data_IF_019993709171
#
_entry.id   IF_019993709171
#
_cell.length_a   1.000
_cell.length_b   1.000
_cell.length_c   1.000
_cell.angle_alpha   90.00
_cell.angle_beta   90.00
_cell.angle_gamma   90.00
#
_symmetry.space_group_name_H-M   'P 1'
#
loop_
_entity.id
_entity.type
_entity.pdbx_description
1 polymer ?
#
# COMPACT_ATOMS: atom_id res chain seq x y z
N UNK A 1 12.66 -0.31 3.43
CA UNK A 1 11.87 0.10 1.79
C UNK A 1 11.15 -0.55 1.36
N UNK A 2 11.61 -1.48 0.75
CA UNK A 2 10.45 -2.38 0.13
C UNK A 2 9.06 -3.31 0.81
N UNK A 3 9.51 -3.30 2.26
CA UNK A 3 8.48 -4.08 2.76
C UNK A 3 7.43 -3.93 2.38
N UNK A 4 6.77 -2.57 2.49
CA UNK A 4 5.00 -2.33 1.76
C UNK A 4 4.27 -3.21 0.74
N UNK A 5 5.79 -2.84 -0.58
CA UNK A 5 5.41 -4.16 -1.46
C UNK A 5 4.41 -5.25 -1.66
N UNK A 6 5.92 -5.72 -0.67
CA UNK A 6 5.66 -7.73 0.02
C UNK A 6 4.20 -7.73 0.39
N UNK A 7 3.74 -6.92 1.05
CA UNK A 7 1.97 -7.37 1.89
C UNK A 7 1.35 -7.00 0.67
N UNK A 8 1.05 -6.13 -0.45
CA UNK A 8 0.31 -6.08 -1.51
C UNK A 8 1.00 -7.15 -2.98
N UNK A 9 1.94 -7.58 -2.62
CA UNK A 9 2.22 -9.01 -3.79
C UNK A 9 1.98 -10.22 -2.64
N UNK A 10 2.08 -10.38 -1.57
CA UNK A 10 1.77 -11.21 -0.77
C UNK A 10 0.25 -11.14 -0.78
N UNK A 11 -0.56 -10.29 -0.81
CA UNK A 11 -2.49 -10.81 -0.78
C UNK A 11 -2.45 -10.73 -2.10
N UNK A 12 -2.10 -10.48 -3.27
CA UNK A 12 -1.99 -10.88 -5.02
C UNK A 12 -1.60 -12.71 -4.86
N UNK A 13 -0.68 -13.10 -4.36
CA UNK A 13 -0.18 -14.83 -4.00
C UNK A 13 -0.98 -15.49 -3.79
N UNK A 14 -1.93 -14.86 -2.46
CA UNK A 14 -3.11 -15.30 -1.46
C UNK A 14 -4.29 -15.08 -2.20
N UNK A 15 -4.45 -13.96 -3.12
CA UNK A 15 -5.64 -13.75 -3.89
C UNK A 15 -6.66 -15.05 -4.67
N UNK A 16 -7.70 -15.31 -4.23
CA UNK A 16 -8.72 -16.14 -4.41
C UNK A 16 -10.05 -16.11 -4.23
N UNK A 17 -11.19 -15.80 -4.75
CA UNK A 17 -11.84 -15.27 -5.06
C UNK A 17 -12.97 -16.72 -5.27
N UNK A 18 -13.81 -16.99 -4.89
CA UNK A 18 -14.63 -18.06 -4.80
C UNK A 18 -15.65 -17.89 -6.09
N UNK A 19 -15.81 -19.11 -7.10
CA UNK A 19 -16.92 -19.41 -8.11
C UNK A 19 -18.47 -19.10 -7.33
N UNK A 20 -19.21 -18.21 -7.93
CA UNK A 20 -20.24 -17.64 -7.15
C UNK A 20 -20.82 -16.78 -6.01
N UNK A 21 -19.02 -16.32 -5.54
CA UNK A 21 -19.47 -14.86 -4.57
C UNK A 21 -19.51 -14.06 -5.29
N UNK A 22 -20.73 -13.29 -4.57
CA UNK A 22 -21.09 -11.68 -4.62
C UNK A 22 -20.24 -10.84 -4.61
N UNK A 23 -19.52 -9.75 -5.20
CA UNK A 23 -18.55 -8.92 -5.20
C UNK A 23 -18.76 -8.23 -3.82
N UNK A 24 -20.41 -8.15 -3.43
CA UNK A 24 -20.29 -7.32 -2.29
C UNK A 24 -19.59 -7.99 -0.96
N UNK A 25 -20.39 -9.88 -1.02
CA UNK A 25 -20.10 -10.30 0.23
C UNK A 25 -18.19 -10.58 0.31
N UNK A 26 -17.58 -10.81 -0.87
CA UNK A 26 -16.20 -10.65 -1.15
C UNK A 26 -15.66 -9.37 -0.33
N UNK A 27 -16.61 -8.06 -0.69
CA UNK A 27 -15.55 -7.10 -0.08
C UNK A 27 -15.64 -6.83 1.40
N UNK A 28 -16.85 -6.98 1.54
CA UNK A 28 -17.59 -7.26 3.02
C UNK A 28 -16.61 -8.27 4.14
N UNK A 29 -16.25 -9.35 3.34
CA UNK A 29 -14.98 -10.00 4.02
C UNK A 29 -13.66 -9.72 4.08
N UNK A 30 -13.09 -8.67 3.06
CA UNK A 30 -11.85 -7.94 3.09
C UNK A 30 -12.28 -6.77 4.23
N UNK A 31 -13.76 -5.94 4.23
CA UNK A 31 -13.41 -5.19 5.08
C UNK A 31 -13.30 -5.57 6.53
N UNK A 32 -13.89 -6.34 6.73
CA UNK A 32 -13.83 -6.98 8.40
C UNK A 32 -12.29 -7.64 8.46
N UNK A 33 -11.73 -7.72 7.84
CA UNK A 33 -10.86 -8.26 8.14
C UNK A 33 -9.20 -6.71 7.97
N UNK A 34 -9.39 -5.99 7.34
CA UNK A 34 -9.08 -4.90 7.09
C UNK A 34 -9.14 -3.70 7.71
N UNK A 35 -9.75 -3.17 7.46
CA UNK A 35 -11.09 -2.27 8.40
C UNK A 35 -11.08 -2.12 9.68
N UNK A 36 -11.97 -3.44 10.17
CA UNK A 36 -12.05 -3.28 11.46
C UNK A 36 -11.04 -3.18 12.62
N UNK A 37 -9.36 -4.47 12.37
CA UNK A 37 -8.46 -3.78 12.91
C UNK A 37 -7.66 -2.64 12.87
N UNK A 38 -7.54 -2.06 11.35
CA UNK A 38 -7.45 -0.25 11.69
C UNK A 38 -8.43 0.64 12.19
N UNK A 39 -10.01 0.78 12.25
CA UNK A 39 -10.54 1.36 12.72
C UNK A 39 -10.38 1.10 14.42
N UNK A 40 -10.70 -0.21 15.06
CA UNK A 40 -10.31 -0.73 16.28
C UNK A 40 -8.92 -0.24 16.95
N UNK A 41 -7.78 -0.23 16.35
CA UNK A 41 -6.48 0.12 17.19
C UNK A 41 -6.43 1.53 16.79
N UNK A 42 -6.78 2.39 15.60
CA UNK A 42 -6.34 3.38 15.72
C UNK A 42 -7.75 4.22 16.89
N UNK A 43 -9.09 3.64 16.97
CA UNK A 43 -9.71 4.07 18.62
C UNK A 43 -9.27 3.95 19.58
N UNK A 44 -8.19 2.86 19.69
CA UNK A 44 -7.72 2.58 20.85
C UNK A 44 -6.67 3.14 21.27
N UNK A 45 -6.14 3.54 20.42
CA UNK A 45 -4.93 4.77 20.32
C UNK A 45 -4.83 6.02 20.52
N UNK A 46 -5.93 6.20 20.07
CA UNK A 46 -6.73 7.73 20.33
C UNK A 46 -7.25 7.77 21.60
N UNK A 47 -8.17 6.88 22.16
CA UNK A 47 -8.41 7.19 23.69
C UNK A 47 -7.32 6.86 24.57
N UNK A 48 -6.34 6.19 24.36
CA UNK A 48 -5.05 5.64 25.41
C UNK A 48 -4.92 7.18 25.49
N UNK A 49 -3.95 7.71 24.09
CA UNK A 49 -3.40 8.72 23.89
C UNK A 49 -4.30 10.11 24.95
N UNK A 50 -5.44 10.54 24.80
CA UNK A 50 -6.83 11.29 25.11
C UNK A 50 -6.52 11.01 26.77
N UNK A 51 -6.14 10.07 26.97
CA UNK A 51 -6.81 9.16 29.09
C UNK A 51 -5.33 9.97 29.72
N UNK A 52 -4.35 9.26 28.80
CA UNK A 52 -2.89 9.84 29.09
C UNK A 52 -2.68 10.87 29.76
N UNK A 53 -3.38 12.09 28.28
CA UNK A 53 -2.53 13.39 28.43
C UNK A 53 -3.68 14.71 29.51
N UNK A 54 -4.56 13.70 29.62
CA UNK A 54 -5.64 14.23 30.54
C UNK A 54 -5.48 13.87 32.04
N UNK A 55 -4.76 13.14 32.24
CA UNK A 55 -4.50 12.53 33.71
C UNK A 55 -3.17 13.19 33.79
N UNK A 56 -1.96 12.93 33.26
CA UNK A 56 -0.57 14.01 32.96
C UNK A 56 -0.55 14.55 33.27
N UNK A 57 -0.93 15.97 31.97
CA UNK A 57 -0.60 16.84 31.97
C UNK A 57 -1.91 17.80 32.44
N UNK A 58 -3.29 17.37 32.70
CA UNK A 58 -4.31 17.84 33.07
C UNK A 58 -4.85 19.04 32.27
N UNK A 59 -4.59 18.68 31.05
CA UNK A 59 -4.94 19.56 30.12
C UNK A 59 -5.36 18.62 28.63
N UNK A 60 -6.57 17.95 28.26
CA UNK A 60 -6.96 17.15 27.27
C UNK A 60 -6.47 17.44 25.87
N UNK A 61 -4.67 18.06 26.01
CA UNK A 61 -4.22 19.22 24.75
C UNK A 61 -4.31 18.35 23.54
N UNK A 62 -3.75 18.38 22.74
CA UNK A 62 -3.42 18.51 21.30
C UNK A 62 -4.09 17.06 20.74
N UNK A 63 -4.12 15.97 21.05
CA UNK A 63 -5.93 15.34 20.48
C UNK A 63 -6.65 15.86 19.82
N UNK A 64 -6.74 16.50 18.67
CA UNK A 64 -7.69 17.71 18.69
C UNK A 64 -8.46 16.21 17.33
N UNK A 65 -9.66 16.94 17.10
CA UNK A 65 -10.21 16.83 15.29
C UNK A 65 -8.85 16.39 14.20
N UNK A 66 -7.95 16.97 14.55
CA UNK A 66 -7.04 16.52 13.60
C UNK A 66 -6.43 15.35 13.45
N UNK A 67 -6.63 14.44 14.74
CA UNK A 67 -6.07 13.03 15.01
C UNK A 67 -7.28 12.50 14.36
N UNK A 68 -8.59 12.47 14.12
CA UNK A 68 -9.54 11.80 14.22
C UNK A 68 -9.74 11.94 12.56
N UNK A 69 -9.30 13.21 12.24
CA UNK A 69 -9.13 13.57 10.38
C UNK A 69 -8.44 12.48 9.87
N UNK A 70 -7.05 12.33 10.87
CA UNK A 70 -6.14 11.54 10.05
C UNK A 70 -6.13 10.19 10.10
N UNK A 71 -7.31 9.59 10.94
CA UNK A 71 -7.75 8.32 11.20
C UNK A 71 -8.45 8.08 10.21
N UNK A 72 -9.35 9.05 9.74
CA UNK A 72 -10.40 8.84 8.53
C UNK A 72 -9.78 8.77 7.29
N UNK A 73 -9.08 9.82 6.82
CA UNK A 73 -7.95 10.39 5.83
C UNK A 73 -7.16 8.70 5.66
N UNK A 74 -6.84 8.35 7.02
CA UNK A 74 -5.39 7.48 6.85
C UNK A 74 -4.23 7.54 6.04
N UNK A 75 -3.84 8.64 6.30
CA UNK A 75 -2.38 9.64 5.86
C UNK A 75 -1.87 10.38 6.89
N UNK A 76 -1.05 10.71 7.13
CA UNK A 76 0.47 11.62 7.80
C UNK A 76 -0.15 12.81 7.57
N UNK A 77 0.02 13.21 5.78
CA UNK A 77 0.05 14.28 5.45
C UNK A 77 -1.23 14.61 3.99
N UNK A 78 -1.64 15.72 3.97
CA UNK A 78 -2.37 15.65 2.52
C UNK A 78 -1.50 16.10 1.46
N UNK A 79 -0.17 16.51 1.21
CA UNK A 79 0.49 17.07 0.21
C UNK A 79 1.83 16.28 0.31
N UNK A 80 2.21 15.66 -1.11
CA UNK A 80 3.58 14.67 -0.94
C UNK A 80 4.70 15.76 -0.53
N UNK A 81 5.53 14.78 0.19
CA UNK A 81 6.92 15.79 0.79
C UNK A 81 7.77 16.32 0.06
N UNK A 82 7.86 16.63 -1.15
CA UNK A 82 8.72 16.88 -1.74
C UNK A 82 8.14 18.31 -2.63
N UNK A 83 6.65 18.08 -1.78
CA UNK A 83 6.34 19.77 -2.15
C UNK A 83 6.06 20.58 -1.27
N UNK A 84 5.79 19.76 0.16
CA UNK A 84 6.30 21.13 1.67
C UNK A 84 7.13 21.16 1.64
N UNK A 85 7.39 22.28 1.69
CA UNK A 85 8.12 22.99 2.16
C UNK A 85 7.74 22.75 3.81
N UNK A 86 7.96 24.12 4.98
CA UNK A 86 8.81 24.02 5.87
C UNK A 86 7.77 23.97 7.17
N UNK A 87 6.21 23.69 5.96
CA UNK A 87 5.17 23.37 6.89
C UNK A 87 4.44 22.54 6.76
N UNK A 88 4.45 21.14 6.44
CA UNK A 88 3.24 20.46 5.92
C UNK A 88 2.07 20.20 7.12
N UNK A 89 0.97 19.90 6.20
CA UNK A 89 -0.41 19.76 6.96
C UNK A 89 -0.28 18.18 7.39
N UNK A 90 0.03 18.14 8.53
CA UNK A 90 0.07 17.18 9.40
C UNK A 90 -1.39 16.65 9.72
N UNK A 91 -1.52 15.59 9.64
CA UNK A 91 -3.09 15.38 10.09
C UNK A 91 -2.82 14.38 11.54
N UNK A 92 -1.80 14.13 11.95
CA UNK A 92 -1.33 13.58 13.42
C UNK A 92 -2.17 11.80 12.94
N UNK A 93 -1.74 11.26 12.06
CA UNK A 93 -2.02 9.74 12.60
C UNK A 93 -1.48 9.36 13.29
N UNK A 94 -2.13 9.16 14.50
CA UNK A 94 -1.49 8.32 15.63
C UNK A 94 -0.77 6.72 15.07
N UNK A 95 -1.58 6.26 14.40
CA UNK A 95 -1.70 4.28 13.95
C UNK A 95 -0.99 4.50 12.57
N UNK A 96 0.45 5.05 12.74
CA UNK A 96 0.72 5.80 11.02
C UNK A 96 1.59 3.85 10.32
N UNK A 97 1.58 3.16 11.06
CA UNK A 97 2.32 2.09 10.02
C UNK A 97 1.00 1.19 9.42
N UNK A 98 -0.23 1.43 10.04
CA UNK A 98 -1.38 0.72 9.51
C UNK A 98 -2.37 1.43 8.28
N UNK A 99 -1.77 2.43 7.59
CA UNK A 99 -2.27 3.32 6.42
C UNK A 99 -2.32 2.53 5.45
N UNK A 100 -1.63 1.49 4.99
CA UNK A 100 -1.33 0.67 3.97
C UNK A 100 -2.84 -0.83 4.11
N UNK A 101 -3.22 -0.46 5.63
CA UNK A 101 -4.88 -1.89 5.39
C UNK A 101 -5.68 -0.96 4.72
N UNK A 102 -5.69 0.40 4.51
CA UNK A 102 -7.12 0.72 3.84
C UNK A 102 -6.44 0.78 2.53
N UNK A 103 -5.52 1.21 2.36
CA UNK A 103 -5.12 0.97 0.81
C UNK A 103 -4.91 -0.20 0.22
N UNK A 104 -4.58 -1.16 1.28
CA UNK A 104 -5.22 -2.70 0.71
C UNK A 104 -6.74 -3.57 0.87
N UNK A 105 -7.14 -2.58 1.21
CA UNK A 105 -9.02 -2.75 1.03
C UNK A 105 -9.39 -2.10 0.04
N UNK A 106 -8.56 -0.86 -0.30
CA UNK A 106 -8.98 -0.59 -2.03
C UNK A 106 -8.31 -1.59 -3.03
N UNK A 107 -6.84 -1.67 -2.88
CA UNK A 107 -6.44 -2.81 -4.02
C UNK A 107 -7.65 -3.65 -4.30
N UNK A 108 -7.95 -4.84 -3.00
CA UNK A 108 -8.74 -5.31 -3.37
C UNK A 108 -10.13 -5.00 -3.74
N UNK A 109 -10.98 -4.52 -3.69
CA UNK A 109 -11.97 -3.75 -4.20
C UNK A 109 -11.86 -3.95 -5.66
N UNK A 110 -10.89 -2.78 -5.84
CA UNK A 110 -10.27 -2.33 -7.73
C UNK A 110 -9.76 -3.67 -8.29
N UNK A 111 -9.28 -4.23 -7.68
CA UNK A 111 -8.32 -5.57 -8.30
C UNK A 111 -9.73 -6.68 -8.73
N UNK A 112 -10.56 -6.55 -7.56
CA UNK A 112 -11.60 -7.62 -7.54
C UNK A 112 -12.59 -7.44 -8.91
N UNK A 113 -12.77 -6.13 -9.11
CA UNK A 113 -13.70 -5.26 -10.08
C UNK A 113 -12.78 -6.25 -11.57
N UNK A 114 -11.83 -5.49 -11.33
CA UNK A 114 -10.87 -6.06 -12.83
C UNK A 114 -10.69 -7.74 -12.99
N UNK A 115 -10.45 -8.25 -12.04
CA UNK A 115 -9.82 -9.88 -12.15
C UNK A 115 -10.94 -10.62 -13.44
N UNK A 116 -11.85 -10.15 -13.64
CA UNK A 116 -12.65 -10.94 -14.40
C UNK A 116 -12.66 -10.33 -15.74
N UNK A 117 -12.51 -8.80 -15.78
CA UNK A 117 -12.58 -8.86 -17.13
C UNK A 117 -11.05 -9.48 -18.19
N UNK A 118 -11.40 -9.65 -19.70
CA UNK A 118 -10.85 -10.08 -20.54
C UNK A 118 -9.90 -9.01 -20.95
N UNK A 119 -9.88 -7.92 -20.12
CA UNK A 119 -9.16 -6.18 -20.82
C UNK A 119 -8.19 -6.25 -18.89
N UNK A 120 -8.16 -7.19 -18.27
CA UNK A 120 -7.34 -6.81 -16.99
C UNK A 120 -6.42 -6.15 -16.84
N UNK A 121 -4.96 -6.90 -18.30
CA UNK A 121 -3.87 -5.88 -17.79
C UNK A 121 -4.12 -4.78 -18.41
N UNK A 122 -4.73 -4.44 -19.58
CA UNK A 122 -5.18 -2.93 -20.02
C UNK A 122 -5.44 -1.91 -19.30
N UNK A 123 -6.54 -2.80 -17.81
CA UNK A 123 -6.69 -1.94 -16.83
C UNK A 123 -5.68 -1.46 -16.24
N UNK A 124 -5.11 -2.67 -16.08
CA UNK A 124 -3.82 -2.39 -15.02
C UNK A 124 -2.90 -1.14 -15.09
N UNK A 125 -2.86 -1.72 -16.75
CA UNK A 125 -1.55 -0.49 -17.00
C UNK A 125 -2.19 0.77 -17.32
N UNK A 126 -3.76 1.26 -17.86
CA UNK A 126 -4.25 2.38 -17.64
C UNK A 126 -4.06 2.71 -16.42
N UNK A 127 -4.63 1.91 -15.40
CA UNK A 127 -4.36 2.69 -14.10
C UNK A 127 -3.24 2.59 -13.56
N UNK A 128 -1.94 2.45 -13.88
CA UNK A 128 -0.57 2.29 -13.71
C UNK A 128 -0.71 3.34 -14.18
N UNK A 129 -0.43 4.25 -15.71
CA UNK A 129 -0.27 5.02 -15.86
C UNK A 129 -1.31 6.47 -14.92
N UNK A 130 -2.43 6.58 -15.12
CA UNK A 130 -3.23 7.30 -14.37
C UNK A 130 -2.66 7.84 -12.70
N UNK A 131 -1.74 7.00 -12.00
CA UNK A 131 -1.30 6.77 -10.63
C UNK A 131 -0.38 7.69 -10.69
N UNK A 132 0.36 7.35 -12.19
CA UNK A 132 2.07 7.82 -12.34
C UNK A 132 1.49 9.31 -12.73
N UNK A 133 0.77 9.40 -13.96
CA UNK A 133 0.50 11.02 -14.18
C UNK A 133 -0.17 11.96 -13.13
N UNK A 134 -1.44 11.51 -12.13
CA UNK A 134 -1.65 11.76 -11.44
C UNK A 134 -0.43 12.93 -10.03
N UNK A 135 0.79 11.30 -9.81
CA UNK A 135 1.66 11.94 -9.54
C UNK A 135 2.56 12.55 -9.41
N UNK A 136 2.97 13.17 -10.65
CA UNK A 136 3.64 14.20 -11.51
C UNK A 136 3.47 15.33 -11.65
N UNK A 137 2.09 15.18 -12.11
CA UNK A 137 1.29 16.86 -11.97
C UNK A 137 0.15 17.43 -11.10
N UNK A 138 0.16 16.29 -9.82
CA UNK A 138 -0.74 16.82 -8.73
C UNK A 138 0.05 16.32 -7.35
N UNK A 139 0.43 17.51 -6.37
CA UNK A 139 1.19 17.22 -5.23
C UNK A 139 -0.18 16.23 -4.34
N UNK A 140 -1.33 16.77 -4.24
CA UNK A 140 -2.11 16.21 -3.60
C UNK A 140 -2.00 14.79 -3.18
N UNK A 141 -2.07 14.52 -2.54
CA UNK A 141 -2.41 12.74 -1.38
C UNK A 141 -3.66 12.62 -1.14
N UNK A 142 -4.37 11.58 -1.85
CA UNK A 142 -6.12 11.37 -1.22
C UNK A 142 -6.49 10.41 -0.65
N UNK A 143 -7.48 10.53 0.36
CA UNK A 143 -7.64 9.64 1.39
C UNK A 143 -7.15 8.20 1.09
N UNK A 144 -6.71 7.45 1.83
CA UNK A 144 -6.65 6.02 1.81
C UNK A 144 -5.56 5.36 0.82
N UNK A 145 -5.04 6.72 0.35
CA UNK A 145 -4.17 6.42 -0.62
C UNK A 145 -5.30 6.30 -1.95
N UNK A 146 -5.94 6.69 -2.50
CA UNK A 146 -6.92 6.30 -3.92
C UNK A 146 -5.90 6.46 -4.85
N UNK A 147 -4.99 7.45 -4.68
CA UNK A 147 -4.92 7.75 -6.41
C UNK A 147 -3.58 7.04 -6.36
N UNK A 148 -3.30 6.05 -5.53
CA UNK A 148 -1.57 5.05 -5.64
C UNK A 148 -1.99 3.97 -5.90
N UNK A 149 -3.56 3.48 -5.53
CA UNK A 149 -4.19 2.32 -5.67
C UNK A 149 -4.00 1.19 -6.63
N UNK A 150 -3.97 2.00 -8.45
CA UNK A 150 -3.77 1.31 -9.18
C UNK A 150 -2.77 0.92 -9.84
N UNK A 151 -1.56 1.64 -8.89
CA UNK A 151 -0.35 1.04 -9.05
C UNK A 151 0.02 0.11 -7.71
N UNK A 152 -0.41 0.40 -6.70
CA UNK A 152 -0.13 -0.65 -5.70
C UNK A 152 -0.79 -1.98 -6.20
N UNK A 153 -1.75 -2.08 -7.28
CA UNK A 153 -2.44 -3.53 -7.78
C UNK A 153 -1.37 -3.90 -8.57
N UNK A 154 -0.49 -3.06 -9.15
CA UNK A 154 0.61 -3.78 -10.00
C UNK A 154 1.31 -4.59 -8.99
N UNK A 155 2.13 -4.48 -7.83
CA UNK A 155 2.60 -5.51 -6.82
C UNK A 155 1.11 -6.86 -6.69
N UNK A 156 0.28 -6.62 -6.42
CA UNK A 156 -0.70 -7.56 -6.17
C UNK A 156 -1.11 -8.33 -7.43
N UNK A 157 -1.04 -7.44 -8.47
CA UNK A 157 -1.03 -8.45 -9.83
C UNK A 157 -0.14 -9.58 -10.33
N UNK A 158 1.28 -8.96 -10.04
CA UNK A 158 2.35 -9.64 -10.10
C UNK A 158 2.75 -11.00 -8.88
N UNK A 159 1.79 -10.88 -7.72
CA UNK A 159 2.02 -11.79 -6.54
C UNK A 159 0.77 -12.93 -7.45
N UNK A 160 -0.31 -12.54 -7.96
CA UNK A 160 -1.25 -13.31 -8.55
C UNK A 160 -0.49 -13.93 -9.27
N UNK A 161 0.38 -13.61 -10.42
CA UNK A 161 0.73 -13.76 -11.67
C UNK A 161 1.80 -14.89 -11.32
N UNK A 162 2.78 -14.54 -10.34
CA UNK A 162 3.64 -15.50 -9.46
C UNK A 162 3.35 -16.70 -8.91
N UNK A 163 1.96 -16.83 -8.45
CA UNK A 163 1.09 -18.18 -8.14
C UNK A 163 0.66 -18.82 -9.35
N UNK A 164 0.13 -17.56 -10.19
CA UNK A 164 -0.59 -18.58 -11.27
C UNK A 164 0.15 -19.37 -12.57
N UNK A 165 1.99 -19.28 -12.19
CA UNK A 165 2.77 -19.54 -13.33
C UNK A 165 3.57 -21.09 -12.27
N UNK A 166 2.97 -20.80 -11.02
CA UNK A 166 4.03 -21.71 -10.43
C UNK A 166 5.19 -21.36 -9.63
N UNK A 167 5.11 -20.24 -9.29
CA UNK A 167 6.89 -19.25 -9.53
C UNK A 167 7.38 -19.50 -8.49
N UNK A 168 6.82 -20.14 -7.32
CA UNK A 168 7.71 -21.11 -6.32
C UNK A 168 8.14 -22.30 -6.48
N UNK A 169 8.01 -23.05 -7.21
CA UNK A 169 8.18 -24.39 -7.74
C UNK A 169 9.28 -23.87 -8.75
N UNK A 170 9.21 -22.55 -9.51
CA UNK A 170 10.21 -22.68 -10.41
C UNK A 170 11.58 -21.85 -10.07
N UNK A 171 11.59 -21.46 -8.99
CA UNK A 171 12.31 -21.09 -7.84
C UNK A 171 13.59 -22.13 -7.79
N UNK A 172 12.91 -23.17 -6.80
CA UNK A 172 12.85 -24.11 -6.34
C UNK A 172 13.90 -24.47 -7.62
N UNK A 173 13.24 -24.97 -8.53
CA UNK A 173 14.53 -25.56 -9.34
C UNK A 173 15.21 -25.13 -10.14
N UNK A 174 15.08 -23.78 -10.87
CA UNK A 174 15.86 -22.86 -11.35
C UNK A 174 16.05 -21.51 -10.51
N UNK A 175 17.11 -21.46 -10.06
CA UNK A 175 17.68 -20.11 -9.40
C UNK A 175 18.43 -19.00 -9.97
N UNK A 176 18.19 -19.16 -11.28
CA UNK A 176 18.62 -17.89 -11.89
C UNK A 176 17.72 -16.99 -12.16
N UNK A 177 16.18 -17.34 -11.62
CA UNK A 177 14.55 -16.04 -11.26
C UNK A 177 14.73 -15.44 -10.18
N UNK A 178 15.68 -16.06 -9.16
CA UNK A 178 15.89 -15.49 -7.81
C UNK A 178 17.36 -15.06 -7.75
N UNK A 179 18.51 -14.85 -8.73
CA UNK A 179 19.68 -14.30 -8.64
C UNK A 179 19.22 -13.23 -9.54
N UNK A 180 18.86 -13.28 -10.69
CA UNK A 180 18.02 -12.12 -11.36
C UNK A 180 17.09 -11.62 -10.79
N UNK A 181 16.25 -11.70 -9.76
CA UNK A 181 15.33 -10.76 -8.88
C UNK A 181 16.39 -9.92 -7.83
N UNK A 182 17.62 -10.94 -7.32
CA UNK A 182 18.42 -10.55 -6.53
C UNK A 182 19.14 -9.08 -7.31
N UNK A 183 19.65 -9.39 -7.98
CA UNK A 183 20.45 -8.29 -9.05
C UNK A 183 19.90 -6.96 -9.39
N UNK A 184 18.59 -7.35 -9.80
CA UNK A 184 17.42 -6.50 -10.05
C UNK A 184 17.33 -5.58 -8.80
N UNK A 185 16.60 -6.24 -7.50
CA UNK A 185 16.70 -5.45 -5.94
C UNK A 185 17.56 -4.40 -5.82
N UNK A 186 18.77 -5.19 -5.53
CA UNK A 186 20.25 -4.48 -5.81
C UNK A 186 20.45 -3.78 -6.14
N UNK A 187 20.77 -2.99 -8.07
CA UNK A 187 21.16 -2.29 -8.17
C UNK A 187 19.82 -1.26 -8.73
N UNK A 188 18.96 -1.50 -8.69
CA UNK A 188 17.73 -0.44 -8.78
C UNK A 188 17.46 -0.22 -7.26
N UNK A 189 17.43 -1.03 -6.42
CA UNK A 189 17.18 -0.68 -4.97
C UNK A 189 18.18 0.62 -4.43
N UNK A 190 19.39 0.47 -4.67
CA UNK A 190 20.76 0.93 -4.81
C UNK A 190 20.28 2.80 -5.34
N UNK A 191 19.86 2.57 -6.27
CA UNK A 191 19.46 3.71 -7.35
C UNK A 191 18.24 4.80 -6.91
N UNK A 192 17.22 4.05 -6.40
CA UNK A 192 15.94 4.16 -5.77
C UNK A 192 16.08 5.42 -4.34
N UNK A 193 17.26 4.95 -4.03
CA UNK A 193 17.44 6.06 -2.75
C UNK A 193 16.49 6.27 -1.56
N UNK A 194 16.14 7.01 -0.91
CA UNK A 194 14.99 6.85 0.06
C UNK A 194 13.78 6.81 -0.52
N UNK A 195 12.58 6.08 0.27
CA UNK A 195 11.30 5.89 -0.24
C UNK A 195 10.47 5.92 0.89
N UNK A 196 9.34 6.65 1.20
CA UNK A 196 8.25 6.69 1.74
C UNK A 196 6.41 6.96 1.55
N UNK A 197 6.44 5.62 0.96
CA UNK A 197 5.24 5.59 0.42
C UNK A 197 3.87 6.45 1.04
N UNK A 198 3.85 6.36 2.06
CA UNK A 198 2.38 6.91 3.38
C UNK A 198 2.70 8.59 2.88
N UNK A 199 3.94 9.24 2.25
CA UNK A 199 4.10 10.54 1.68
C UNK A 199 4.02 10.92 0.73
N UNK A 200 4.12 10.08 0.10
CA UNK A 200 4.20 9.94 -2.14
C UNK A 200 5.51 10.05 -2.05
N UNK A 201 6.45 9.63 -1.67
CA UNK A 201 8.03 9.42 -1.90
C UNK A 201 8.30 8.20 -2.57
N UNK A 202 8.05 8.09 -3.83
CA UNK A 202 8.68 6.50 -4.24
C UNK A 202 10.14 6.34 -4.82
N UNK A 203 11.38 7.34 -4.26
CA UNK A 203 12.29 7.66 -4.57
C UNK A 203 12.70 8.61 -5.63
N UNK A 204 13.74 7.92 -6.71
CA UNK A 204 14.02 8.13 -7.96
C UNK A 204 12.78 8.54 -8.72
N UNK A 205 12.29 7.42 -9.34
CA UNK A 205 11.17 7.12 -10.15
C UNK A 205 10.05 6.01 -9.57
N UNK A 206 8.83 6.23 -9.82
CA UNK A 206 7.70 5.10 -9.94
C UNK A 206 7.71 3.78 -10.24
N UNK A 207 8.41 4.09 -11.44
CA UNK A 207 8.51 2.52 -12.32
C UNK A 207 9.68 1.95 -11.70
N UNK A 208 10.53 2.36 -11.47
CA UNK A 208 11.70 1.90 -10.68
C UNK A 208 11.71 1.29 -9.63
N UNK A 209 11.16 2.30 -9.12
CA UNK A 209 10.65 1.57 -7.50
C UNK A 209 9.32 0.36 -7.73
N UNK A 210 8.91 0.65 -8.68
CA UNK A 210 8.17 -0.57 -9.14
C UNK A 210 8.20 -1.78 -9.23
N UNK A 211 9.85 -2.02 -10.18
CA UNK A 211 10.67 -3.37 -10.32
C UNK A 211 11.18 -3.62 -9.01
N UNK A 212 11.61 -2.78 -8.00
CA UNK A 212 12.36 -2.64 -6.74
C UNK A 212 11.24 -3.95 -5.45
N UNK A 213 10.43 -3.09 -5.71
CA UNK A 213 9.25 -3.88 -5.18
C UNK A 213 9.03 -5.16 -5.15
N UNK A 214 8.69 -5.54 -6.68
CA UNK A 214 8.53 -6.75 -7.20
C UNK A 214 10.11 -8.27 -7.01
N UNK A 215 10.49 -7.58 -7.39
CA UNK A 215 11.93 -7.69 -7.44
C UNK A 215 12.31 -8.73 -6.00
N UNK A 216 12.20 -7.54 -5.16
CA UNK A 216 12.53 -7.73 -3.35
C UNK A 216 11.42 -8.67 -2.89
N UNK A 217 10.21 -8.68 -3.21
CA UNK A 217 8.95 -9.47 -2.85
C UNK A 217 9.54 -11.00 -3.24
N UNK A 218 9.68 -11.10 -4.61
CA UNK A 218 10.37 -12.47 -5.27
C UNK A 218 11.70 -13.29 -4.47
N UNK A 219 12.51 -12.09 -4.20
CA UNK A 219 13.65 -12.47 -3.13
C UNK A 219 13.29 -12.86 -1.83
N UNK A 220 11.92 -12.19 -1.24
CA UNK A 220 11.69 -12.88 0.14
C UNK A 220 11.06 -13.94 0.19
N UNK A 221 10.39 -14.43 -0.93
CA UNK A 221 9.69 -15.59 -1.05
C UNK A 221 10.24 -16.79 -0.72
N UNK A 222 11.52 -16.29 -1.02
CA UNK A 222 12.37 -17.98 -0.98
C UNK A 222 13.48 -17.88 0.29
N UNK A 223 12.99 -17.03 1.01
CA UNK A 223 14.55 -16.92 2.03
C UNK A 223 12.93 -17.68 3.25
#
# INVERSE_FOLDING_TARGET
MFYMPIFFFAAGYTFRRKEGESYGAFLWKKAKRLLIPYFGTSAFLWLFFYLKDSVLSGNPGDLKIQSLLGILYSRNQMWQSSYIGENPVLLNLLNSPLWFLTALFLVYAWYGLISKSRRKYQLLMAGLMTSVIWHYVTPLLLPWSLEAVPYFACFFAAGEAFRQRDGAQKLDQDKRLWIGSFNVFLLLGFVCGTVNLSCGNYGVSMLAYLLVGISGSIVILML
#
